data_IF_420363890267
#
_entry.id   IF_420363890267
#
_cell.length_a   1.000
_cell.length_b   1.000
_cell.length_c   1.000
_cell.angle_alpha   90.00
_cell.angle_beta   90.00
_cell.angle_gamma   90.00
#
_symmetry.space_group_name_H-M   'P 1'
#
loop_
_entity.id
_entity.type
_entity.pdbx_description
1 polymer ?
#
# COMPACT_ATOMS: atom_id res chain seq x y z
N UNK A 1 -11.53 0.06 1.17
CA UNK A 1 -10.41 -0.42 0.01
C UNK A 1 -10.10 -1.69 0.92
N UNK A 2 -9.73 -2.64 0.30
CA UNK A 2 -9.54 -3.71 1.22
C UNK A 2 -7.64 -4.22 0.45
N UNK A 3 -7.53 -4.35 1.73
CA UNK A 3 -5.63 -4.57 1.10
C UNK A 3 -5.16 -5.89 1.58
N UNK A 4 -4.69 -6.89 0.97
CA UNK A 4 -4.07 -8.56 1.35
C UNK A 4 -3.08 -8.52 1.38
N UNK A 5 -2.15 -9.31 2.19
CA UNK A 5 -0.98 -9.37 2.00
C UNK A 5 -0.04 -10.91 2.18
N UNK A 6 0.42 -11.37 0.74
CA UNK A 6 0.84 -13.18 0.48
C UNK A 6 2.05 -12.95 0.64
N UNK A 7 2.68 -13.67 0.73
CA UNK A 7 4.20 -13.85 0.16
C UNK A 7 4.44 -13.46 -1.14
N UNK A 8 5.68 -12.44 -1.40
CA UNK A 8 6.16 -12.27 -2.84
C UNK A 8 7.20 -13.63 -3.26
N UNK A 9 7.36 -12.72 -4.80
CA UNK A 9 8.08 -14.13 -5.94
C UNK A 9 9.54 -14.19 -5.22
N UNK A 10 9.75 -13.39 -4.00
CA UNK A 10 11.74 -13.54 -3.62
C UNK A 10 11.16 -13.31 -1.90
N UNK A 11 12.83 -13.32 -1.37
CA UNK A 11 12.39 -13.51 -0.07
C UNK A 11 12.83 -12.48 0.62
N UNK A 12 11.95 -11.82 1.59
CA UNK A 12 11.60 -10.68 1.98
C UNK A 12 10.87 -9.66 1.55
N UNK A 13 10.28 -10.10 0.23
CA UNK A 13 8.87 -9.51 -0.07
C UNK A 13 7.74 -10.24 -0.22
N UNK A 14 7.13 -9.33 -0.33
CA UNK A 14 4.99 -9.56 -0.10
C UNK A 14 4.73 -9.16 -1.50
N UNK A 15 3.43 -9.64 -1.49
CA UNK A 15 2.47 -9.60 -2.63
C UNK A 15 1.45 -8.64 -2.38
N UNK A 16 0.84 -8.00 -2.61
CA UNK A 16 -0.06 -6.98 -1.93
C UNK A 16 -1.72 -7.21 -2.91
N UNK A 17 -2.66 -7.66 -3.15
CA UNK A 17 -3.59 -7.25 -3.49
C UNK A 17 -4.80 -6.00 -3.55
N UNK A 18 -5.21 -5.28 -3.82
CA UNK A 18 -6.14 -4.19 -3.67
C UNK A 18 -7.22 -4.62 -4.13
N UNK A 19 -8.45 -4.17 -3.32
CA UNK A 19 -10.16 -3.97 -3.87
C UNK A 19 -11.14 -3.32 -3.01
N UNK A 20 -11.93 -2.51 -4.06
CA UNK A 20 -12.00 -2.28 -5.46
C UNK A 20 -10.59 -1.97 -6.42
N UNK A 21 -10.92 -2.18 -8.05
CA UNK A 21 -9.86 -1.80 -8.62
C UNK A 21 -9.20 -0.62 -8.60
N UNK A 22 -8.59 -0.07 -9.00
CA UNK A 22 -8.04 1.35 -8.81
C UNK A 22 -8.96 2.37 -10.23
N UNK A 23 -9.11 3.13 -9.47
CA UNK A 23 -10.24 4.21 -9.94
C UNK A 23 -9.49 4.87 -11.31
N UNK A 24 -10.07 5.25 -12.30
CA UNK A 24 -9.50 5.78 -12.98
C UNK A 24 -8.88 7.23 -13.14
N UNK A 25 -7.69 7.43 -13.20
CA UNK A 25 -7.19 9.07 -13.20
C UNK A 25 -6.34 9.39 -12.11
N UNK A 26 -6.49 7.99 -10.97
CA UNK A 26 -5.88 7.60 -9.72
C UNK A 26 -4.24 6.48 -9.50
N UNK A 27 -3.88 7.08 -8.47
CA UNK A 27 -2.42 6.47 -8.53
C UNK A 27 -2.40 5.48 -7.27
N UNK A 28 -1.66 4.19 -6.90
CA UNK A 28 -1.15 3.93 -5.58
C UNK A 28 -0.10 4.56 -5.02
N UNK A 29 0.05 4.01 -3.82
CA UNK A 29 0.73 4.44 -3.03
C UNK A 29 1.08 3.76 -1.69
N UNK A 30 2.10 3.37 -1.14
CA UNK A 30 1.92 2.89 -0.11
C UNK A 30 3.33 3.52 1.32
N UNK A 31 3.21 2.66 2.54
CA UNK A 31 3.98 3.23 3.51
C UNK A 31 3.89 1.96 4.11
N UNK A 32 5.33 1.50 4.32
CA UNK A 32 5.37 0.42 5.82
C UNK A 32 6.13 1.10 7.04
N UNK A 33 5.56 0.20 8.06
CA UNK A 33 6.05 0.38 9.54
C UNK A 33 5.62 -0.52 10.31
N UNK A 34 5.94 -0.50 11.66
CA UNK A 34 5.63 -1.56 12.63
C UNK A 34 4.41 -1.02 13.14
N UNK A 35 4.09 0.67 13.24
CA UNK A 35 2.54 0.93 13.72
C UNK A 35 2.59 2.52 13.32
N UNK A 36 1.85 2.25 11.10
CA UNK A 36 1.82 3.37 10.70
C UNK A 36 0.38 3.52 11.00
N UNK A 37 -0.03 4.85 10.93
CA UNK A 37 -1.38 5.42 10.96
C UNK A 37 -1.90 5.48 9.79
N UNK A 38 -3.48 5.35 9.73
CA UNK A 38 -4.27 5.60 8.56
C UNK A 38 -4.38 6.74 7.84
N UNK A 39 -4.05 7.51 6.59
CA UNK A 39 -4.49 8.82 6.00
C UNK A 39 -5.94 9.25 6.50
N UNK A 40 -6.26 10.37 6.32
CA UNK A 40 -7.39 10.32 6.39
C UNK A 40 -7.90 10.66 4.73
N UNK A 41 -9.10 11.08 4.46
CA UNK A 41 -9.63 11.21 3.04
C UNK A 41 -9.59 13.15 2.68
N UNK A 42 -8.99 13.00 1.56
CA UNK A 42 -8.25 14.31 1.12
C UNK A 42 -6.96 14.62 1.41
N UNK A 43 -6.34 14.12 3.02
CA UNK A 43 -4.78 13.84 3.22
C UNK A 43 -3.77 14.21 2.25
N UNK A 44 -3.01 15.24 1.65
CA UNK A 44 -1.98 15.08 1.06
C UNK A 44 -0.84 13.58 1.20
N UNK A 45 -1.11 12.70 0.14
CA UNK A 45 0.12 11.53 0.63
C UNK A 45 1.10 11.51 -0.06
N UNK A 46 2.14 12.63 0.10
CA UNK A 46 2.92 13.27 -0.63
C UNK A 46 4.68 12.57 -0.27
N UNK A 47 4.19 12.93 0.84
CA UNK A 47 5.80 12.72 1.59
C UNK A 47 5.34 11.65 2.42
N UNK A 48 6.39 10.49 2.65
CA UNK A 48 6.37 9.25 3.55
C UNK A 48 5.87 8.37 3.10
N UNK A 49 5.34 8.28 1.93
CA UNK A 49 4.82 7.40 0.88
C UNK A 49 5.12 6.96 -0.58
N UNK A 50 5.74 5.71 -0.94
CA UNK A 50 6.59 5.46 -1.86
C UNK A 50 5.21 4.94 -3.20
N UNK A 51 5.42 5.50 -4.38
CA UNK A 51 4.24 4.97 -5.40
C UNK A 51 4.44 3.65 -5.53
N UNK A 52 3.45 3.13 -6.26
CA UNK A 52 3.73 1.56 -6.51
C UNK A 52 2.82 1.66 -7.58
N UNK A 53 2.98 0.45 -9.13
CA UNK A 53 2.56 0.02 -9.85
C UNK A 53 0.97 -0.55 -9.73
N UNK A 54 0.73 -1.08 -8.51
CA UNK A 54 -0.16 -1.68 -8.29
C UNK A 54 -0.22 -3.18 -8.60
N UNK A 55 1.18 -3.74 -8.64
CA UNK A 55 1.33 -4.84 -9.47
C UNK A 55 3.03 -5.78 -9.15
N UNK A 56 4.08 -4.66 -8.57
CA UNK A 56 5.01 -5.00 -8.61
C UNK A 56 5.04 -5.53 -7.11
N UNK A 57 5.70 -7.25 -6.62
CA UNK A 57 6.44 -6.93 -5.22
C UNK A 57 7.04 -5.83 -4.22
N UNK A 58 6.99 -6.09 -2.81
CA UNK A 58 7.13 -4.63 -2.17
C UNK A 58 7.82 -5.40 -0.74
N UNK A 59 9.09 -5.25 -1.20
CA UNK A 59 10.04 -5.40 -0.24
C UNK A 59 9.62 -5.16 1.57
N UNK A 60 8.82 -6.14 2.57
CA UNK A 60 8.93 -5.46 3.49
C UNK A 60 8.66 -6.95 4.90
N UNK A 61 9.49 -6.82 5.51
CA UNK A 61 9.42 -8.13 6.73
C UNK A 61 7.71 -8.60 7.19
N UNK A 62 8.07 -9.57 7.18
CA UNK A 62 6.63 -10.21 7.83
C UNK A 62 6.37 -9.71 9.18
N UNK A 63 5.02 -9.39 10.04
CA UNK A 63 4.77 -8.43 11.08
C UNK A 63 4.86 -6.98 10.96
N UNK A 64 5.28 -6.26 10.01
CA UNK A 64 5.11 -5.09 9.68
C UNK A 64 3.78 -5.15 9.43
N UNK A 65 3.34 -3.37 8.96
CA UNK A 65 1.67 -3.11 8.43
C UNK A 65 2.76 -2.22 7.48
N UNK A 66 1.62 -2.74 6.24
CA UNK A 66 1.31 -1.87 5.00
C UNK A 66 0.25 -0.99 4.68
N UNK A 67 0.22 0.17 4.67
CA UNK A 67 -0.83 0.95 4.71
C UNK A 67 -0.44 1.05 2.95
N UNK A 68 -1.70 0.70 1.81
CA UNK A 68 -2.10 1.25 0.87
C UNK A 68 -2.68 2.17 0.56
N UNK A 69 -2.75 3.34 -0.32
CA UNK A 69 -3.10 4.57 -0.54
C UNK A 69 -3.61 4.56 -1.84
N UNK A 70 -4.77 5.03 -2.43
CA UNK A 70 -5.16 5.28 -3.58
C UNK A 70 -5.30 6.94 -3.32
N UNK A 71 -4.81 7.87 -4.40
CA UNK A 71 -4.35 9.26 -4.22
C UNK A 71 -4.88 9.82 -5.96
N UNK A 72 -5.13 10.50 -5.60
CA UNK A 72 -6.03 11.54 -6.83
C UNK A 72 -4.89 12.12 -7.85
N UNK A 73 -5.03 13.08 -8.40
CA UNK A 73 -3.41 13.61 -9.36
C UNK A 73 -3.31 15.10 -8.29
N UNK A 74 -3.98 15.26 -7.43
CA UNK A 74 -2.82 16.13 -6.66
C UNK A 74 -2.30 15.43 -5.29
N UNK A 75 -2.21 14.28 -5.42
CA UNK A 75 -1.81 12.92 -4.21
C UNK A 75 -2.66 13.48 -2.85
N UNK A 76 -4.18 13.71 -3.04
CA UNK A 76 -4.70 13.28 -1.88
C UNK A 76 -5.25 11.98 -1.76
N UNK A 77 -5.11 11.56 -1.02
CA UNK A 77 -5.73 9.93 -0.12
C UNK A 77 -7.69 10.01 -0.79
N UNK A 78 -8.02 8.74 -1.65
CA UNK A 78 -9.44 8.99 -1.84
C UNK A 78 -10.03 7.65 -1.27
N UNK A 79 -8.52 6.44 -1.46
CA UNK A 79 -9.20 5.34 -0.61
C UNK A 79 -7.86 4.94 -0.21
N UNK A 80 -8.09 4.44 1.48
CA UNK A 80 -6.90 3.27 1.70
C UNK A 80 -7.15 2.04 2.80
N UNK A 81 -6.32 1.33 2.93
CA UNK A 81 -6.34 0.29 3.37
C UNK A 81 -4.74 -0.22 4.11
N UNK A 82 -5.40 -1.03 5.10
CA UNK A 82 -4.13 -1.88 5.74
C UNK A 82 -4.43 -3.05 6.34
N UNK A 83 -2.88 -3.75 6.06
CA UNK A 83 -2.74 -4.84 6.62
C UNK A 83 -1.70 -5.23 7.35
N UNK A 84 -1.47 -6.86 7.39
CA UNK A 84 -0.07 -7.22 8.45
C UNK A 84 0.51 -7.86 7.23
N UNK A 85 1.88 -7.62 7.16
CA UNK A 85 2.32 -8.04 6.19
C UNK A 85 3.18 -9.61 6.25
N UNK A 86 2.84 -10.34 5.28
CA UNK A 86 2.92 -12.21 5.20
C UNK A 86 4.88 -11.71 4.21
N UNK A 87 5.63 -11.73 3.89
CA UNK A 87 6.52 -11.94 3.48
C UNK A 87 6.77 -13.23 2.61
N UNK A 88 7.60 -13.42 1.97
CA UNK A 88 8.27 -14.65 1.39
C UNK A 88 9.58 -15.20 2.51
N UNK A 89 9.72 -16.39 2.96
CA UNK A 89 10.91 -16.69 3.27
C UNK A 89 11.99 -16.97 2.49
#
# INVERSE_FOLDING_TARGET
MTVTSVAGSTSGSTKITVEPALSSGNSYKYKVAANPTMPNAGQECKSGYTAWDGTADITAATGQKIVVVEVDADNRCVGAGMTVVTAAE
#
